data_IF_742125093627
#
_entry.id   IF_742125093627
#
_cell.length_a   1.000
_cell.length_b   1.000
_cell.length_c   1.000
_cell.angle_alpha   90.00
_cell.angle_beta   90.00
_cell.angle_gamma   90.00
#
_symmetry.space_group_name_H-M   'P 1'
#
loop_
_entity.id
_entity.type
_entity.pdbx_description
1 polymer ?
#
# COMPACT_ATOMS: atom_id res chain seq x y z
N UNK A 1 -3.66 -11.55 1.40
CA UNK A 1 -2.24 -11.35 0.59
C UNK A 1 -2.34 -12.31 -0.46
N UNK A 2 -2.61 -12.64 -0.73
CA UNK A 2 -2.47 -13.69 -2.23
C UNK A 2 -2.86 -13.19 -3.42
N UNK A 3 -4.67 -12.76 -3.19
CA UNK A 3 -5.32 -12.38 -4.05
C UNK A 3 -4.51 -10.29 -4.61
N UNK A 4 -4.24 -9.64 -3.41
CA UNK A 4 -4.08 -8.49 -3.24
C UNK A 4 -2.70 -8.63 -4.28
N UNK A 5 -1.71 -9.59 -3.82
CA UNK A 5 -0.30 -9.55 -4.66
C UNK A 5 -0.64 -9.32 -6.49
N UNK A 6 -1.46 -10.65 -6.40
CA UNK A 6 -1.52 -11.02 -7.95
C UNK A 6 -2.38 -9.49 -8.85
N UNK A 7 -2.97 -9.32 -8.24
CA UNK A 7 -3.95 -7.68 -8.88
C UNK A 7 -2.31 -6.64 -8.95
N UNK A 8 -1.31 -6.46 -7.87
CA UNK A 8 -0.20 -5.45 -8.88
C UNK A 8 0.69 -6.01 -9.10
N UNK A 9 0.70 -7.00 -9.67
CA UNK A 9 1.93 -7.89 -10.26
C UNK A 9 2.08 -7.64 -11.76
N UNK A 10 0.66 -7.07 -12.61
CA UNK A 10 0.52 -6.63 -14.12
C UNK A 10 0.90 -5.04 -14.33
N UNK A 11 1.61 -4.23 -13.09
CA UNK A 11 1.93 -2.81 -13.52
C UNK A 11 2.98 -2.07 -12.65
N UNK A 12 3.71 -2.64 -11.63
CA UNK A 12 4.82 -2.02 -10.94
C UNK A 12 5.33 -3.20 -10.21
N UNK A 13 6.95 -3.33 -9.61
CA UNK A 13 7.78 -4.02 -9.35
C UNK A 13 7.55 -4.17 -7.94
N UNK A 14 6.67 -5.39 -7.27
CA UNK A 14 6.44 -5.89 -5.91
C UNK A 14 6.56 -6.68 -5.52
N UNK A 15 7.47 -6.58 -4.32
CA UNK A 15 8.03 -7.71 -3.74
C UNK A 15 6.66 -7.98 -2.54
N UNK A 16 6.42 -9.07 -1.85
CA UNK A 16 5.65 -9.63 -0.71
C UNK A 16 5.85 -10.90 -0.30
N UNK A 17 5.67 -10.93 0.95
CA UNK A 17 5.11 -11.92 1.80
C UNK A 17 4.25 -11.88 2.38
N UNK A 18 4.13 -13.19 3.43
CA UNK A 18 2.66 -12.88 4.38
C UNK A 18 2.45 -12.18 4.82
N UNK A 19 3.32 -11.28 5.62
CA UNK A 19 2.86 -10.25 6.43
C UNK A 19 4.14 -9.09 6.27
N UNK A 20 4.56 -8.82 5.21
CA UNK A 20 5.42 -7.80 4.36
C UNK A 20 5.43 -7.22 2.88
N UNK A 21 5.30 -6.48 2.48
CA UNK A 21 5.20 -5.49 0.86
C UNK A 21 5.57 -4.86 0.60
N UNK A 22 6.98 -4.24 -0.33
CA UNK A 22 7.01 -3.36 -0.98
C UNK A 22 6.63 -3.16 -2.37
N UNK A 23 6.26 -2.16 -2.92
CA UNK A 23 6.04 -1.62 -4.36
C UNK A 23 6.19 -0.38 -4.31
N UNK A 24 7.52 -0.90 -5.42
CA UNK A 24 8.20 0.94 -6.12
C UNK A 24 7.14 0.95 -7.53
N UNK A 25 6.85 2.50 -7.25
CA UNK A 25 5.56 2.70 -7.88
C UNK A 25 6.67 3.23 -9.07
N UNK A 26 8.06 3.96 -9.14
CA UNK A 26 8.54 4.77 -9.75
C UNK A 26 8.60 6.13 -9.45
N UNK A 27 7.71 6.62 -9.20
CA UNK A 27 7.56 8.11 -8.21
C UNK A 27 7.75 8.24 -7.18
N UNK A 28 7.81 7.06 -6.17
CA UNK A 28 7.80 6.83 -4.65
C UNK A 28 7.88 4.94 -4.64
N UNK A 29 8.36 5.06 -3.34
CA UNK A 29 8.37 3.88 -2.77
C UNK A 29 7.49 3.31 -1.68
N UNK A 30 6.55 2.32 -1.04
CA UNK A 30 5.47 1.75 -0.57
C UNK A 30 5.87 0.71 0.27
N UNK A 31 6.35 0.51 1.69
CA UNK A 31 6.43 -0.48 2.57
C UNK A 31 5.37 -0.53 3.04
N UNK A 32 4.67 -1.42 2.96
CA UNK A 32 3.67 -2.20 4.28
C UNK A 32 3.73 -3.29 4.57
N UNK A 33 3.79 -3.77 5.93
CA UNK A 33 4.06 -4.31 6.93
C UNK A 33 2.93 -4.32 8.02
N UNK A 34 2.95 -6.27 8.69
CA UNK A 34 1.26 -5.75 9.74
C UNK A 34 2.18 -6.14 10.84
N UNK A 35 2.27 -5.36 12.06
CA UNK A 35 2.56 -4.95 13.53
C UNK A 35 1.67 -5.45 13.97
N UNK A 36 1.39 -6.39 14.91
CA UNK A 36 0.18 -6.54 15.73
C UNK A 36 -0.64 -6.64 15.46
N UNK A 37 -1.29 -6.73 14.44
CA UNK A 37 -2.65 -6.90 14.01
C UNK A 37 -2.84 -5.62 12.79
N UNK A 38 -2.30 -4.61 13.08
CA UNK A 38 -2.11 -3.27 12.23
C UNK A 38 -1.48 -2.98 11.18
N UNK A 39 -2.08 -3.02 9.98
CA UNK A 39 -1.24 -2.31 8.83
C UNK A 39 -0.33 -1.53 8.94
N UNK A 40 0.72 -1.10 9.11
CA UNK A 40 1.83 0.05 8.83
C UNK A 40 2.31 -0.02 7.55
N UNK A 41 1.84 2.00 7.01
CA UNK A 41 2.24 1.77 5.52
C UNK A 41 3.22 2.80 5.69
N UNK A 42 4.03 2.71 4.50
CA UNK A 42 5.46 3.81 4.84
C UNK A 42 5.74 4.53 3.76
N UNK A 43 5.84 5.77 3.55
CA UNK A 43 5.82 5.96 2.16
C UNK A 43 6.94 6.73 1.83
N UNK A 44 7.95 6.62 0.83
CA UNK A 44 9.09 7.22 0.76
C UNK A 44 8.82 7.65 -0.59
N UNK A 45 8.59 9.18 -0.72
CA UNK A 45 8.37 10.48 -1.77
C UNK A 45 9.30 10.93 -2.17
N UNK A 46 9.89 11.52 -3.26
CA UNK A 46 11.05 12.74 -3.41
C UNK A 46 10.42 13.82 -3.13
N UNK A 47 8.38 13.87 -3.59
CA UNK A 47 7.73 14.79 -4.22
C UNK A 47 6.61 14.97 -3.21
N UNK A 48 5.97 15.96 -2.85
CA UNK A 48 4.80 16.27 -2.62
C UNK A 48 4.04 15.32 -3.30
N UNK A 49 4.04 15.92 -4.42
CA UNK A 49 2.34 15.34 -5.11
C UNK A 49 2.61 13.52 -5.64
N UNK A 50 3.94 12.54 -5.15
CA UNK A 50 4.34 11.62 -5.38
C UNK A 50 4.00 10.85 -4.40
N UNK A 51 3.93 11.48 -2.99
CA UNK A 51 3.56 11.22 -1.97
C UNK A 51 1.58 11.02 -2.12
N UNK A 52 0.94 12.03 -2.09
CA UNK A 52 -0.28 12.71 -2.40
C UNK A 52 -1.00 11.40 -3.49
N UNK A 53 -0.30 10.91 -4.42
CA UNK A 53 -0.05 10.21 -5.59
C UNK A 53 -0.56 8.60 -4.95
N UNK A 54 0.36 8.28 -3.86
CA UNK A 54 0.51 7.21 -3.33
C UNK A 54 -0.72 6.80 -2.48
N UNK A 55 -0.81 8.09 -1.61
CA UNK A 55 -2.16 8.01 -0.74
C UNK A 55 -3.26 7.63 -1.21
N UNK A 56 -3.66 8.49 -2.42
CA UNK A 56 -5.00 7.90 -3.40
C UNK A 56 -4.70 6.93 -3.37
N UNK A 57 -3.86 6.04 -4.30
CA UNK A 57 -3.75 4.97 -4.58
C UNK A 57 -4.32 3.69 -3.45
N UNK A 58 -3.72 4.06 -2.53
CA UNK A 58 -3.88 3.10 -1.29
C UNK A 58 -4.84 3.22 -0.95
N UNK A 59 -5.65 4.77 -0.61
CA UNK A 59 -6.94 4.96 -0.43
C UNK A 59 -8.18 4.12 -1.20
N UNK A 60 -7.81 4.45 -2.52
CA UNK A 60 -8.90 3.54 -3.08
C UNK A 60 -8.84 2.01 -3.25
N UNK A 61 -7.57 1.10 -2.56
CA UNK A 61 -7.29 -0.28 -3.12
C UNK A 61 -7.90 -0.28 -1.12
N UNK A 62 -7.50 0.04 -0.48
CA UNK A 62 -8.09 0.13 0.79
C UNK A 62 -9.73 0.02 1.37
N UNK A 63 -10.43 1.21 0.37
CA UNK A 63 -11.86 0.83 0.20
C UNK A 63 -12.08 -0.58 -0.60
N UNK A 64 -11.65 -1.16 -1.08
CA UNK A 64 -12.11 -2.33 -2.07
C UNK A 64 -12.05 -3.24 -1.16
N UNK A 65 -10.84 -3.59 -0.21
CA UNK A 65 -10.60 -4.04 0.80
C UNK A 65 -10.93 -4.06 1.82
N UNK A 66 -11.36 -2.83 2.28
CA UNK A 66 -11.96 -2.79 3.78
C UNK A 66 -13.86 -2.67 3.85
N UNK A 67 -13.78 -3.20 2.65
CA UNK A 67 -15.43 -3.11 2.69
C UNK A 67 -16.46 -3.84 3.80
N UNK A 68 -15.69 -5.12 4.46
CA UNK A 68 -15.80 -5.84 5.36
C UNK A 68 -15.59 -5.12 6.51
N UNK A 69 -14.88 -4.45 7.11
CA UNK A 69 -14.57 -4.34 8.45
C UNK A 69 -13.72 -2.68 8.60
N UNK A 70 -14.00 -1.79 7.81
CA UNK A 70 -14.30 -0.22 7.98
C UNK A 70 -12.61 0.09 8.23
N UNK A 71 -12.04 -0.11 7.58
CA UNK A 71 -10.58 0.54 7.92
C UNK A 71 -9.95 1.88 7.65
N UNK A 72 -9.79 2.34 8.86
CA UNK A 72 -9.50 3.63 8.69
C UNK A 72 -8.02 3.90 8.95
N UNK A 73 -7.82 3.99 7.60
CA UNK A 73 -6.08 4.86 7.16
C UNK A 73 -5.67 6.41 8.14
N UNK A 74 -5.04 6.64 8.46
CA UNK A 74 -4.11 7.84 9.06
C UNK A 74 -2.63 8.29 8.63
N UNK A 75 -2.93 9.17 7.94
CA UNK A 75 -1.49 9.58 6.93
C UNK A 75 -0.84 10.51 7.76
N UNK A 76 0.09 10.59 8.02
CA UNK A 76 1.09 11.53 8.99
C UNK A 76 2.71 12.22 8.35
#
# INVERSE_FOLDING_TARGET
MKALCNHFSHKVQSTYSDDYGIVHFGFADCEMQVINGALVINVQAETEEGFQRVQHVIDAHLERFGSQENLQITWQ
#
